data_IF_242218782748
#
_entry.id   IF_242218782748
#
_cell.length_a   1.000
_cell.length_b   1.000
_cell.length_c   1.000
_cell.angle_alpha   90.00
_cell.angle_beta   90.00
_cell.angle_gamma   90.00
#
_symmetry.space_group_name_H-M   'P 1'
#
loop_
_entity.id
_entity.type
_entity.pdbx_description
1 polymer ?
#
# COMPACT_ATOMS: atom_id res chain seq x y z
N UNK A 1 1.93 11.82 1.05
CA UNK A 1 1.39 12.22 1.97
C UNK A 1 1.72 12.48 3.25
N UNK A 2 1.93 13.27 4.55
CA UNK A 2 2.09 14.11 5.56
C UNK A 2 1.59 13.47 6.96
N UNK A 3 2.23 12.16 7.63
CA UNK A 3 1.28 12.04 8.75
C UNK A 3 1.15 12.60 9.39
N UNK A 4 1.98 13.62 9.66
CA UNK A 4 1.38 14.75 10.95
C UNK A 4 0.04 15.45 10.27
N UNK A 5 -0.59 15.69 9.25
CA UNK A 5 -1.67 16.34 8.64
C UNK A 5 -2.85 15.21 9.08
N UNK A 6 -2.71 14.02 9.26
CA UNK A 6 -3.92 13.39 9.16
C UNK A 6 -4.82 13.50 10.77
N UNK A 7 -5.40 13.31 10.73
CA UNK A 7 -6.79 13.44 12.23
C UNK A 7 -6.25 12.36 12.93
N UNK A 8 -6.27 12.83 14.90
CA UNK A 8 -6.31 11.68 15.56
C UNK A 8 -6.45 10.36 15.05
N UNK A 9 -7.88 10.09 14.53
CA UNK A 9 -8.26 8.69 14.80
C UNK A 9 -7.66 8.48 13.52
N UNK A 10 -7.65 8.71 12.48
CA UNK A 10 -6.97 8.08 11.27
C UNK A 10 -5.23 7.96 11.97
N UNK A 11 -4.79 8.67 12.69
CA UNK A 11 -3.63 8.53 13.43
C UNK A 11 -3.44 6.72 14.02
N UNK A 12 -4.41 6.85 15.34
CA UNK A 12 -4.66 6.10 15.85
C UNK A 12 -4.86 4.75 15.47
N UNK A 13 -5.68 4.49 14.17
CA UNK A 13 -6.12 3.60 13.21
C UNK A 13 -5.18 3.47 12.61
N UNK A 14 -4.19 3.52 11.91
CA UNK A 14 -2.98 3.49 11.09
C UNK A 14 -1.65 3.21 12.25
N UNK A 15 -1.58 3.64 13.38
CA UNK A 15 -0.52 3.23 13.91
C UNK A 15 -0.78 1.99 14.86
N UNK A 16 -2.16 1.50 15.20
CA UNK A 16 -2.40 0.32 15.51
C UNK A 16 -2.26 -1.01 13.93
N UNK A 17 -3.03 -0.55 13.41
CA UNK A 17 -2.34 -1.25 12.43
C UNK A 17 -1.16 -1.81 11.62
N UNK A 18 -0.33 -0.68 11.89
CA UNK A 18 1.24 -0.86 11.95
C UNK A 18 2.00 -1.50 12.86
N UNK A 19 1.75 -1.68 13.90
CA UNK A 19 2.53 -1.92 15.19
C UNK A 19 1.67 -3.67 14.74
N UNK A 20 0.56 -3.70 14.70
CA UNK A 20 0.20 -5.44 14.46
C UNK A 20 1.37 -5.96 12.88
N UNK A 21 0.72 -5.03 11.99
CA UNK A 21 1.85 -5.97 11.14
C UNK A 21 3.36 -6.12 11.45
N UNK A 22 4.31 -5.08 11.87
CA UNK A 22 4.98 -4.96 12.85
C UNK A 22 5.50 -6.56 13.58
N UNK A 23 4.38 -6.85 14.29
CA UNK A 23 4.80 -7.58 15.06
C UNK A 23 4.45 -9.06 14.44
N UNK A 24 3.39 -8.93 13.56
CA UNK A 24 3.41 -10.40 12.52
C UNK A 24 4.98 -10.68 11.93
N UNK A 25 5.30 -9.61 11.41
CA UNK A 25 6.91 -9.53 10.51
C UNK A 25 8.19 -10.02 11.51
N UNK A 26 8.36 -9.90 13.51
CA UNK A 26 8.79 -10.25 13.50
C UNK A 26 9.48 -9.30 14.60
N UNK A 27 8.86 -7.88 14.41
CA UNK A 27 9.00 -6.28 15.22
C UNK A 27 9.50 -5.86 14.23
N UNK A 28 9.97 -4.21 15.30
CA UNK A 28 10.35 -3.00 14.57
C UNK A 28 11.62 -3.18 13.45
N UNK A 29 12.97 -3.72 13.69
CA UNK A 29 13.74 -3.56 13.01
C UNK A 29 13.60 -4.29 11.58
N UNK A 30 13.25 -5.70 11.63
CA UNK A 30 12.60 -6.40 10.75
C UNK A 30 11.35 -5.70 9.87
N UNK A 31 10.25 -5.41 10.63
CA UNK A 31 9.82 -4.77 9.65
C UNK A 31 10.23 -3.12 8.47
N UNK A 32 11.39 -2.87 9.43
CA UNK A 32 11.89 -1.12 8.60
C UNK A 32 12.42 -2.03 7.47
N UNK A 33 13.35 -2.55 8.30
CA UNK A 33 14.44 -3.38 7.19
C UNK A 33 13.41 -4.13 5.78
N UNK A 34 12.49 -4.60 5.81
CA UNK A 34 11.94 -5.63 4.60
C UNK A 34 10.99 -3.97 4.07
N UNK A 35 10.64 -3.29 5.00
CA UNK A 35 10.70 -1.94 3.82
C UNK A 35 11.49 -0.86 3.06
N UNK A 36 12.79 -1.23 3.74
CA UNK A 36 13.79 -0.63 2.54
C UNK A 36 13.75 -1.59 1.71
N UNK A 37 14.56 -2.69 1.73
CA UNK A 37 14.70 -3.60 0.69
C UNK A 37 14.04 -3.40 -0.11
N UNK A 38 12.39 -3.51 0.00
CA UNK A 38 11.40 -3.68 -0.93
C UNK A 38 11.67 -1.92 -2.23
N UNK A 39 12.27 -1.38 -1.29
CA UNK A 39 12.44 -0.08 -2.65
C UNK A 39 13.85 0.12 -2.98
N UNK A 40 14.41 -0.74 -2.31
CA UNK A 40 15.92 -0.71 -3.15
C UNK A 40 15.55 -1.88 -4.14
N UNK A 41 14.76 -3.04 -4.50
CA UNK A 41 14.34 -3.70 -5.86
C UNK A 41 14.02 -2.81 -6.89
N UNK A 42 14.64 -2.82 -8.11
CA UNK A 42 14.79 -2.54 -9.53
C UNK A 42 14.51 -3.82 -9.80
N UNK A 43 13.86 -3.97 -11.26
CA UNK A 43 12.88 -2.76 -11.37
C UNK A 43 11.80 -2.96 -10.42
N UNK A 44 10.36 -1.67 -10.09
CA UNK A 44 9.74 -1.82 -8.77
C UNK A 44 8.76 -3.47 -8.84
N UNK A 45 9.01 -3.94 -7.71
CA UNK A 45 8.67 -5.48 -7.44
C UNK A 45 7.40 -5.40 -7.60
N UNK A 46 6.86 -4.72 -7.77
CA UNK A 46 5.16 -4.76 -8.16
C UNK A 46 5.23 -5.17 -9.54
N UNK A 47 5.86 -4.87 -10.46
CA UNK A 47 5.99 -5.34 -12.07
C UNK A 47 6.72 -6.64 -12.13
N UNK A 48 6.98 -7.41 -11.04
CA UNK A 48 6.86 -8.48 -11.38
C UNK A 48 6.22 -9.36 -11.91
N UNK A 49 6.44 -10.49 -13.10
CA UNK A 49 5.51 -11.27 -13.42
C UNK A 49 4.71 -12.35 -12.79
N UNK A 50 5.86 -12.61 -12.31
CA UNK A 50 4.84 -13.69 -11.48
C UNK A 50 4.01 -13.23 -9.81
N UNK A 51 4.08 -12.10 -10.06
CA UNK A 51 2.92 -11.05 -8.84
C UNK A 51 3.52 -11.21 -7.51
N UNK A 52 5.08 -12.27 -7.26
CA UNK A 52 6.08 -12.33 -6.00
C UNK A 52 7.17 -11.83 -6.11
N UNK A 53 7.85 -11.55 -4.99
CA UNK A 53 8.59 -11.03 -4.59
C UNK A 53 9.06 -11.11 -3.49
N UNK A 54 10.68 -10.80 -2.90
CA UNK A 54 11.15 -10.86 -1.71
C UNK A 54 12.34 -10.53 -1.12
N UNK A 55 11.99 -9.99 0.42
CA UNK A 55 13.08 -9.52 0.52
C UNK A 55 14.23 -10.57 1.32
N UNK A 56 14.88 -10.20 1.94
CA UNK A 56 16.08 -11.27 2.93
C UNK A 56 14.83 -11.87 4.00
N UNK A 57 13.71 -11.00 4.49
CA UNK A 57 13.24 -11.85 5.54
C UNK A 57 11.44 -11.69 5.50
N UNK A 58 11.06 -11.07 4.50
CA UNK A 58 9.47 -11.40 4.18
C UNK A 58 9.83 -11.81 2.26
N UNK A 59 8.24 -12.83 2.30
CA UNK A 59 7.75 -13.18 1.19
C UNK A 59 6.72 -12.27 0.87
N UNK A 60 6.31 -11.38 -0.15
CA UNK A 60 5.35 -10.71 -0.66
C UNK A 60 4.63 -11.15 -1.79
N UNK A 61 3.86 -11.39 -1.61
CA UNK A 61 2.52 -11.89 -2.89
C UNK A 61 1.83 -10.87 -3.23
N UNK A 62 1.17 -10.79 -4.25
CA UNK A 62 -0.13 -10.53 -5.03
C UNK A 62 -1.10 -11.11 -5.43
N UNK A 63 -2.39 -11.44 -5.01
CA UNK A 63 -3.49 -12.02 -5.68
C UNK A 63 -3.48 -12.81 -6.99
N UNK A 64 -2.95 -11.60 -7.90
CA UNK A 64 -3.04 -11.19 -8.92
C UNK A 64 -1.78 -10.53 -9.63
N UNK A 65 -1.05 -10.67 -10.43
CA UNK A 65 0.20 -9.76 -10.98
C UNK A 65 -0.30 -8.55 -11.86
N UNK A 66 0.49 -7.36 -11.50
CA UNK A 66 -0.11 -6.19 -12.12
C UNK A 66 0.63 -5.90 -13.05
N UNK A 67 0.00 -5.60 -14.29
CA UNK A 67 0.60 -5.45 -15.29
C UNK A 67 0.60 -3.93 -15.63
N UNK A 68 1.76 -3.60 -16.23
CA UNK A 68 2.80 -1.81 -16.07
C UNK A 68 1.79 -0.86 -16.24
N UNK A 69 0.65 -1.07 -17.23
CA UNK A 69 -0.10 0.02 -17.93
C UNK A 69 -1.21 0.12 -16.41
N UNK A 70 -2.02 -0.85 -15.72
CA UNK A 70 -2.24 -0.54 -14.54
C UNK A 70 -1.70 -0.22 -13.39
N UNK A 71 -0.52 -0.30 -13.21
CA UNK A 71 0.64 0.42 -12.26
C UNK A 71 0.75 1.90 -12.60
N UNK A 72 0.88 2.20 -13.43
CA UNK A 72 1.33 3.35 -14.29
C UNK A 72 -0.45 4.58 -13.68
N UNK A 73 -1.15 3.81 -14.21
CA UNK A 73 -2.83 3.92 -14.16
C UNK A 73 -2.54 4.23 -12.18
N UNK A 74 -2.42 3.36 -11.76
CA UNK A 74 -2.88 3.35 -10.10
C UNK A 74 -1.88 4.86 -9.80
N UNK A 75 -0.32 4.53 -10.19
CA UNK A 75 0.35 6.31 -9.53
C UNK A 75 0.05 6.93 -10.23
N UNK A 76 -0.55 7.33 -10.66
CA UNK A 76 -1.15 8.51 -11.49
C UNK A 76 -2.80 8.70 -10.62
N UNK A 77 -3.11 8.05 -10.67
CA UNK A 77 -4.61 8.28 -9.51
C UNK A 77 -4.16 8.65 -7.88
N UNK A 78 -3.37 7.95 -7.60
CA UNK A 78 -2.62 7.79 -6.20
C UNK A 78 -2.08 9.16 -6.10
N UNK A 79 -1.23 9.87 -7.22
CA UNK A 79 -1.00 11.23 -6.79
C UNK A 79 -2.39 12.32 -7.11
N UNK A 80 -3.14 12.00 -7.90
CA UNK A 80 -4.05 12.80 -7.97
C UNK A 80 -4.99 12.88 -6.85
N UNK A 81 -6.03 11.99 -6.40
CA UNK A 81 -6.23 11.52 -4.67
C UNK A 81 -5.38 12.30 -3.54
N UNK A 82 -4.02 12.19 -4.07
CA UNK A 82 -3.29 13.35 -2.46
C UNK A 82 -3.91 14.95 -2.87
N UNK A 83 -3.81 15.21 -4.21
CA UNK A 83 -3.87 16.80 -4.72
C UNK A 83 -5.57 17.32 -4.01
N UNK A 84 -6.58 16.32 -4.79
CA UNK A 84 -8.39 16.46 -4.99
C UNK A 84 -8.95 15.80 -4.27
N UNK A 85 -8.04 14.66 -3.71
CA UNK A 85 -9.13 13.96 -2.46
C UNK A 85 -9.87 12.75 -3.12
N UNK A 86 -10.50 12.48 -4.66
CA UNK A 86 -10.70 11.65 -5.31
C UNK A 86 -10.05 11.52 -6.66
N UNK A 87 -9.60 10.08 -6.80
CA UNK A 87 -9.14 9.38 -8.27
C UNK A 87 -9.91 9.59 -9.42
N UNK A 88 -10.97 9.82 -9.30
CA UNK A 88 -11.70 10.16 -10.24
C UNK A 88 -12.00 11.74 -10.76
N UNK A 89 -11.75 12.32 -10.11
CA UNK A 89 -12.30 13.81 -9.84
C UNK A 89 -11.38 14.68 -11.12
N UNK A 90 -12.04 15.74 -11.64
CA UNK A 90 -11.56 16.42 -12.89
C UNK A 90 -10.75 15.47 -14.43
N UNK A 91 -10.89 14.13 -14.08
CA UNK A 91 -10.79 13.44 -15.64
C UNK A 91 -11.55 13.34 -16.63
N UNK A 92 -10.92 13.70 -17.53
CA UNK A 92 -12.01 13.57 -18.82
C UNK A 92 -11.84 12.15 -18.89
N UNK A 93 -13.43 12.07 -19.97
CA UNK A 93 -14.14 10.65 -20.21
C UNK A 93 -13.46 9.16 -20.67
N UNK A 94 -12.16 9.64 -21.52
CA UNK A 94 -11.39 8.91 -21.79
C UNK A 94 -10.73 8.00 -20.88
N UNK A 95 -10.18 8.74 -20.05
CA UNK A 95 -9.23 8.41 -18.63
C UNK A 95 -10.08 8.05 -17.55
N UNK A 96 -11.67 8.70 -17.54
CA UNK A 96 -12.27 7.95 -16.39
C UNK A 96 -12.63 6.59 -16.78
N UNK A 97 -12.97 5.95 -18.04
CA UNK A 97 -12.79 4.52 -18.45
C UNK A 97 -11.49 4.23 -18.11
N UNK A 98 -10.27 3.99 -18.38
CA UNK A 98 -8.86 3.38 -17.71
C UNK A 98 -9.10 3.81 -16.33
N UNK A 99 -9.07 4.79 -15.37
CA UNK A 99 -9.08 4.67 -14.03
C UNK A 99 -10.17 3.50 -13.65
N UNK A 100 -11.62 3.53 -13.90
CA UNK A 100 -12.40 2.23 -13.74
C UNK A 100 -12.42 1.17 -14.00
N UNK A 101 -11.51 0.83 -15.25
CA UNK A 101 -11.07 -0.70 -15.72
C UNK A 101 -10.50 -0.92 -14.64
N UNK A 102 -8.82 -0.15 -14.06
CA UNK A 102 -8.14 -0.09 -13.37
C UNK A 102 -8.45 -0.82 -12.11
N UNK A 103 -9.65 0.30 -11.41
CA UNK A 103 -10.70 -0.30 -10.09
C UNK A 103 -11.11 -1.33 -10.30
N UNK A 104 -11.65 -1.89 -11.23
CA UNK A 104 -12.46 -3.61 -11.55
C UNK A 104 -11.64 -4.17 -11.10
N UNK A 105 -9.99 -3.88 -11.88
CA UNK A 105 -8.74 -5.14 -11.74
C UNK A 105 -8.27 -4.96 -10.42
N UNK A 106 -8.21 -3.88 -10.04
CA UNK A 106 -7.96 -3.75 -8.25
C UNK A 106 -8.37 -4.53 -7.53
N UNK A 107 -9.65 -4.23 -7.60
CA UNK A 107 -10.89 -4.34 -6.48
C UNK A 107 -10.23 -5.98 -5.77
N UNK A 108 -10.48 -7.15 -6.47
CA UNK A 108 -10.10 -8.09 -5.91
C UNK A 108 -8.79 -8.62 -5.69
N UNK A 109 -7.72 -7.92 -5.81
CA UNK A 109 -6.67 -7.94 -5.70
C UNK A 109 -6.00 -7.30 -4.09
N UNK A 110 -5.18 -8.53 -3.44
CA UNK A 110 -4.63 -8.51 -2.02
C UNK A 110 -3.17 -8.24 -2.63
N UNK A 111 -2.69 -7.67 -1.37
CA UNK A 111 -1.24 -8.19 -1.12
C UNK A 111 -1.41 -9.43 0.29
N UNK A 112 0.18 -10.22 0.24
CA UNK A 112 0.25 -11.07 1.26
C UNK A 112 1.87 -10.56 1.69
N UNK A 113 1.98 -10.53 3.35
CA UNK A 113 3.28 -10.13 3.72
C UNK A 113 3.44 -11.71 4.45
N UNK A 114 4.27 -12.28 4.47
CA UNK A 114 4.85 -13.87 5.13
C UNK A 114 6.40 -13.36 5.38
N UNK A 115 6.61 -13.38 6.84
CA UNK A 115 7.66 -13.99 7.65
C UNK A 115 8.38 -15.16 7.30
N UNK A 116 9.67 -15.22 6.71
CA UNK A 116 10.02 -16.19 6.24
C UNK A 116 10.98 -16.94 8.02
N UNK A 117 10.76 -16.18 9.05
CA UNK A 117 11.25 -16.72 10.18
C UNK A 117 10.43 -17.10 10.89
N UNK A 118 9.46 -17.00 11.17
CA UNK A 118 7.86 -17.28 11.99
C UNK A 118 6.85 -18.20 10.53
N UNK A 119 6.98 -17.54 9.74
CA UNK A 119 5.65 -18.31 9.07
C UNK A 119 4.54 -17.92 8.82
N UNK A 120 4.53 -16.98 9.64
CA UNK A 120 3.21 -15.83 9.94
C UNK A 120 2.84 -15.02 8.97
N UNK A 121 1.65 -14.55 8.62
CA UNK A 121 1.47 -13.17 7.06
C UNK A 121 0.41 -13.12 7.96
N UNK A 122 0.13 -11.72 7.29
CA UNK A 122 -1.14 -10.39 6.79
C UNK A 122 -1.31 -10.62 5.83
N UNK A 123 -2.27 -10.05 5.13
CA UNK A 123 -2.92 -9.74 3.70
C UNK A 123 -3.70 -8.50 4.14
N UNK A 124 -3.78 -7.47 2.98
CA UNK A 124 -4.46 -5.74 2.74
C UNK A 124 -4.88 -6.04 1.40
N UNK A 125 -6.17 -5.60 1.31
CA UNK A 125 -6.66 -5.29 0.16
C UNK A 125 -5.30 -3.98 -0.61
N UNK A 126 -5.41 -3.47 -2.33
CA UNK A 126 -4.77 -2.44 -2.62
C UNK A 126 -5.74 -1.55 -2.94
N UNK A 127 -7.00 -1.57 -2.66
CA UNK A 127 -8.23 -0.59 -2.87
C UNK A 127 -9.27 -0.70 -1.25
N UNK A 128 -9.74 0.38 -1.46
CA UNK A 128 -10.35 0.62 -0.11
C UNK A 128 -11.57 0.56 -0.50
N UNK A 129 -12.90 0.01 -0.57
CA UNK A 129 -13.79 0.31 -0.71
C UNK A 129 -15.08 0.40 0.30
N UNK A 130 -15.12 1.17 1.45
CA UNK A 130 -15.55 0.97 2.72
C UNK A 130 -16.52 2.32 2.34
N UNK A 131 -16.00 3.05 1.52
CA UNK A 131 -16.96 4.33 1.55
C UNK A 131 -17.60 4.12 -0.28
N UNK A 132 -19.01 4.22 0.09
CA UNK A 132 -19.96 4.13 -1.11
C UNK A 132 -19.48 5.14 -2.16
N UNK A 133 -19.31 4.00 -3.65
CA UNK A 133 -18.91 5.07 -4.41
C UNK A 133 -17.34 6.44 -4.36
N UNK A 134 -16.59 6.33 -3.27
CA UNK A 134 -15.38 6.61 -2.93
C UNK A 134 -14.53 5.14 -2.88
N UNK A 135 -13.52 5.40 -4.49
CA UNK A 135 -12.58 4.40 -4.49
C UNK A 135 -11.21 4.77 -3.79
N UNK A 136 -10.63 4.54 -2.30
CA UNK A 136 -9.46 4.61 -2.55
C UNK A 136 -8.46 3.39 -2.10
N UNK A 137 -7.16 4.26 -2.77
CA UNK A 137 -5.86 2.90 -2.37
C UNK A 137 -5.75 2.77 -1.41
N UNK A 138 -5.19 1.35 -0.41
CA UNK A 138 -5.18 1.27 0.88
C UNK A 138 -4.19 2.13 1.53
N UNK A 139 -4.22 2.73 3.18
CA UNK A 139 -3.21 3.04 2.82
C UNK A 139 -1.81 2.12 3.64
N UNK A 140 -2.20 0.91 3.83
CA UNK A 140 -0.82 0.26 3.88
C UNK A 140 -0.16 0.21 2.64
N UNK A 141 -1.30 -0.23 1.43
CA UNK A 141 -0.68 -0.60 -0.11
C UNK A 141 0.28 0.90 -0.19
N UNK A 142 0.20 2.30 0.01
CA UNK A 142 0.36 3.31 -0.22
C UNK A 142 1.88 3.41 0.63
N UNK A 143 1.94 3.22 1.91
CA UNK A 143 3.15 3.11 2.91
C UNK A 143 4.11 2.23 2.83
N UNK A 144 3.46 1.00 2.07
CA UNK A 144 4.64 -0.26 1.76
C UNK A 144 5.67 0.02 0.32
N UNK A 145 4.90 0.71 -0.64
CA UNK A 145 4.69 0.76 -1.83
C UNK A 145 5.42 2.38 -2.58
N UNK A 146 4.93 3.15 -1.97
CA UNK A 146 5.08 4.95 -2.28
C UNK A 146 5.53 5.95 -1.24
N UNK A 147 5.37 5.65 -0.18
CA UNK A 147 5.91 6.71 0.72
C UNK A 147 7.15 6.74 1.36
N UNK A 148 7.79 7.58 2.24
CA UNK A 148 9.13 7.64 2.40
C UNK A 148 8.93 6.55 4.13
N UNK A 149 9.76 6.09 4.28
CA UNK A 149 10.34 5.43 5.78
C UNK A 149 9.92 6.16 6.61
N UNK A 150 10.00 7.36 6.68
CA UNK A 150 9.61 7.95 7.59
C UNK A 150 8.40 8.04 8.26
N UNK A 151 7.40 7.91 7.26
CA UNK A 151 5.92 8.03 7.11
C UNK A 151 6.15 6.76 7.95
N UNK A 152 6.62 6.14 7.55
CA UNK A 152 5.94 4.26 8.19
C UNK A 152 6.80 4.26 9.90
N UNK A 153 8.32 5.21 10.23
CA UNK A 153 8.49 5.91 11.22
C UNK A 153 7.68 6.53 12.28
N UNK A 154 7.09 7.38 11.66
CA UNK A 154 5.87 8.22 12.57
C UNK A 154 5.38 7.53 12.86
N UNK A 155 4.17 6.21 11.74
CA UNK A 155 3.05 5.52 12.25
C UNK A 155 3.21 4.95 13.07
N UNK A 156 4.55 3.93 13.34
CA UNK A 156 5.27 3.31 14.56
C UNK A 156 5.39 3.80 15.66
N UNK A 157 5.74 4.88 15.57
CA UNK A 157 6.34 5.70 16.70
C UNK A 157 4.99 6.65 17.51
N UNK A 158 3.73 6.65 16.74
CA UNK A 158 2.31 7.32 17.10
C UNK A 158 2.31 6.91 18.58
N UNK A 159 2.18 7.40 19.40
CA UNK A 159 1.50 6.96 21.07
C UNK A 159 0.06 7.84 21.00
N UNK A 160 -1.24 6.87 21.08
CA UNK A 160 -2.48 7.71 21.53
C UNK A 160 -2.18 8.24 22.69
N UNK A 161 -2.71 9.85 23.09
CA UNK A 161 -2.42 10.62 24.52
C UNK A 161 -3.76 10.56 24.56
#
# INVERSE_FOLDING_TARGET
>A
MDFNKLDTKTKEELSSQFKEYCETLGGKNFFLTALEEIRDIKPNPLLNKSGAFHTSKVRISLSKSLFKDTFTTLFDSIRREEKVGDMLDGINPKEYKVVMNMIKTLKPTTVTFESKDSGESFSFPILDTSVEKKTKVTFAFKAFFFYHLDEAKKALAYEAK
#
